data_IF_138771715468
#
_entry.id   IF_138771715468
#
_cell.length_a   1.000
_cell.length_b   1.000
_cell.length_c   1.000
_cell.angle_alpha   90.00
_cell.angle_beta   90.00
_cell.angle_gamma   90.00
#
_symmetry.space_group_name_H-M   'P 1'
#
loop_
_entity.id
_entity.type
_entity.pdbx_description
1 polymer ?
#
# COMPACT_ATOMS: atom_id res chain seq x y z
N UNK A 1 10.10 -28.65 -16.74
CA UNK A 1 10.97 -28.36 -15.79
C UNK A 1 10.40 -27.50 -15.04
N UNK A 2 10.52 -27.62 -13.40
CA UNK A 2 9.84 -26.93 -12.22
C UNK A 2 10.90 -26.17 -12.08
N UNK A 3 10.45 -25.05 -12.27
CA UNK A 3 11.92 -23.68 -11.95
C UNK A 3 11.49 -23.57 -10.44
N UNK A 4 12.56 -23.78 -9.61
CA UNK A 4 12.85 -23.58 -8.27
C UNK A 4 13.66 -22.02 -7.91
N UNK A 5 12.36 -21.70 -7.09
CA UNK A 5 13.30 -19.89 -7.57
C UNK A 5 12.81 -20.24 -5.27
N UNK A 6 14.39 -20.15 -5.23
CA UNK A 6 15.06 -19.68 -3.96
C UNK A 6 15.00 -18.62 -3.52
N UNK A 7 14.02 -17.96 -3.06
CA UNK A 7 13.74 -16.23 -2.96
C UNK A 7 14.14 -16.30 -1.51
N UNK A 8 15.90 -15.97 -1.19
CA UNK A 8 16.62 -15.41 0.20
C UNK A 8 16.94 -13.82 0.14
N UNK A 9 15.88 -13.34 -0.81
CA UNK A 9 15.61 -11.69 -0.47
C UNK A 9 14.41 -10.86 0.63
N UNK A 10 15.39 -10.60 1.71
CA UNK A 10 13.96 -10.12 2.65
C UNK A 10 12.60 -9.03 2.22
N UNK A 11 13.17 -8.18 1.23
CA UNK A 11 12.31 -7.41 0.41
C UNK A 11 11.27 -8.36 -0.31
N UNK A 12 11.72 -9.09 -1.26
CA UNK A 12 10.84 -10.44 -1.99
C UNK A 12 9.36 -11.36 -1.38
N UNK A 13 10.70 -11.67 0.13
CA UNK A 13 9.33 -11.98 1.00
C UNK A 13 8.46 -10.75 1.49
N UNK A 14 8.62 -9.72 1.92
CA UNK A 14 7.68 -9.04 2.81
C UNK A 14 6.83 -8.62 1.64
N UNK A 15 7.57 -8.37 0.46
CA UNK A 15 6.24 -8.15 -0.58
C UNK A 15 5.54 -9.09 -1.42
N UNK A 16 5.72 -10.38 -0.90
CA UNK A 16 4.69 -11.29 -0.75
C UNK A 16 4.01 -11.72 0.07
N UNK A 17 4.03 -11.68 1.17
CA UNK A 17 3.51 -11.28 2.02
C UNK A 17 2.24 -10.75 2.62
N UNK A 18 3.00 -9.36 1.92
CA UNK A 18 1.34 -8.22 1.45
C UNK A 18 0.44 -8.64 0.55
N UNK A 19 1.26 -9.12 -0.56
CA UNK A 19 0.08 -9.37 -1.86
C UNK A 19 -0.43 -10.53 -0.85
N UNK A 20 -0.44 -11.51 -0.35
CA UNK A 20 -1.24 -12.75 0.03
C UNK A 20 -1.93 -11.69 1.22
N UNK A 21 -1.72 -10.94 2.03
CA UNK A 21 -2.39 -9.99 2.92
C UNK A 21 -3.24 -9.36 2.20
N UNK A 22 -3.28 -9.09 1.13
CA UNK A 22 -4.00 -7.92 0.14
C UNK A 22 -5.29 -9.36 -0.44
N UNK A 23 -4.72 -10.13 -0.90
CA UNK A 23 -5.83 -10.94 -1.02
C UNK A 23 -6.46 -11.69 -0.39
N UNK A 24 -6.33 -12.13 0.99
CA UNK A 24 -7.38 -12.64 2.29
C UNK A 24 -8.06 -11.51 2.25
N UNK A 25 -7.83 -9.93 2.59
CA UNK A 25 -8.53 -9.19 2.75
C UNK A 25 -9.32 -9.01 1.57
N UNK A 26 -9.72 -8.88 0.53
CA UNK A 26 -10.41 -9.12 -0.87
C UNK A 26 -11.39 -9.67 -0.79
N UNK A 27 -10.88 -11.02 0.05
CA UNK A 27 -11.54 -12.37 0.16
C UNK A 27 -12.36 -12.44 1.84
N UNK A 28 -11.99 -11.32 2.00
CA UNK A 28 -12.75 -11.06 3.91
C UNK A 28 -12.37 -12.13 4.93
N UNK A 29 -11.28 -12.77 4.78
CA UNK A 29 -10.57 -13.91 5.24
C UNK A 29 -9.68 -13.19 6.06
N UNK A 30 -9.09 -11.91 5.92
CA UNK A 30 -7.96 -11.24 6.37
C UNK A 30 -8.55 -11.44 8.07
N UNK A 31 -7.63 -11.41 8.89
CA UNK A 31 -7.65 -11.53 10.37
C UNK A 31 -7.49 -10.04 10.78
N UNK A 32 -8.37 -9.65 11.94
CA UNK A 32 -8.12 -7.84 12.15
C UNK A 32 -6.48 -8.05 13.43
N UNK A 33 -6.06 -7.53 13.11
CA UNK A 33 -4.44 -7.19 13.40
C UNK A 33 -4.99 -5.36 13.61
N UNK A 34 -4.06 -5.46 15.34
CA UNK A 34 -3.90 -3.69 15.57
C UNK A 34 -2.42 -3.57 16.22
N UNK A 35 -1.64 -3.00 15.29
CA UNK A 35 -0.24 -3.63 15.53
C UNK A 35 0.39 -2.09 16.29
N UNK A 36 -0.72 -0.72 15.81
CA UNK A 36 -0.13 0.42 16.98
C UNK A 36 -1.29 0.40 18.08
N UNK A 37 -2.51 -0.33 18.32
CA UNK A 37 -2.97 -0.69 19.30
C UNK A 37 -4.34 -0.33 18.49
N UNK A 38 -5.62 -0.49 19.36
CA UNK A 38 -6.69 -0.15 18.60
C UNK A 38 -7.06 1.68 18.81
N UNK A 39 -7.11 1.99 17.90
CA UNK A 39 -8.09 3.67 17.57
C UNK A 39 -9.38 3.98 18.21
N UNK A 40 -10.14 3.10 18.09
CA UNK A 40 -11.50 3.28 18.08
C UNK A 40 -12.63 2.20 18.34
N UNK A 41 -13.93 2.10 18.52
CA UNK A 41 -14.69 0.77 18.40
C UNK A 41 -14.69 0.78 16.96
N UNK A 42 -14.63 1.88 15.62
CA UNK A 42 -14.90 1.61 14.18
C UNK A 42 -13.88 1.51 13.91
N UNK A 43 -12.36 1.26 14.50
CA UNK A 43 -10.93 0.35 13.68
C UNK A 43 -11.28 -1.02 13.12
N UNK A 44 -11.08 -1.01 12.54
CA UNK A 44 -11.24 -2.18 11.05
C UNK A 44 -9.77 -3.12 11.11
N UNK A 45 -9.20 -2.69 11.71
CA UNK A 45 -7.46 -2.97 12.07
C UNK A 45 -6.58 -2.84 11.02
N UNK A 46 -5.27 -3.28 10.94
CA UNK A 46 -4.27 -2.94 9.64
C UNK A 46 -4.91 -3.81 8.18
N UNK A 47 -4.52 -2.95 7.19
CA UNK A 47 -5.17 -2.60 6.11
C UNK A 47 -4.28 -2.65 4.95
N UNK A 48 -3.81 -3.81 4.06
CA UNK A 48 -2.76 -3.75 2.71
C UNK A 48 -3.57 -3.24 2.13
N UNK A 49 -2.80 -2.38 1.44
CA UNK A 49 -3.47 -1.42 0.03
C UNK A 49 -2.02 -1.55 -0.81
N UNK A 50 -2.27 -1.35 -2.20
CA UNK A 50 -1.49 -1.04 -2.90
C UNK A 50 -1.59 0.33 -3.78
N UNK A 51 -0.10 0.77 -3.99
CA UNK A 51 0.09 2.34 -4.77
C UNK A 51 0.68 1.94 -6.14
N UNK A 52 -0.04 2.31 -7.09
CA UNK A 52 0.67 2.45 -8.49
C UNK A 52 0.33 3.32 -9.32
N UNK A 53 0.82 3.79 -10.40
CA UNK A 53 0.62 4.77 -11.41
C UNK A 53 -0.30 4.31 -12.55
N UNK A 54 -1.28 4.52 -13.21
CA UNK A 54 -1.98 4.37 -14.38
C UNK A 54 -1.37 5.19 -15.46
N UNK A 55 -0.16 4.97 -16.31
CA UNK A 55 0.12 5.68 -17.28
C UNK A 55 -0.51 6.37 -18.68
N UNK A 56 -1.62 5.70 -18.31
CA UNK A 56 -2.60 5.70 -19.71
C UNK A 56 -3.36 6.27 -19.78
N UNK A 57 -3.89 6.97 -18.38
CA UNK A 57 -4.98 7.57 -17.22
C UNK A 57 -4.44 8.97 -16.67
N UNK A 58 -2.79 9.19 -16.21
CA UNK A 58 -2.09 9.87 -15.82
C UNK A 58 -2.35 9.81 -14.68
N UNK A 59 -2.74 8.89 -13.60
CA UNK A 59 -2.97 9.24 -12.39
C UNK A 59 -2.55 7.64 -11.15
N UNK A 60 -2.57 8.73 -9.84
CA UNK A 60 -2.03 7.67 -8.90
C UNK A 60 -2.69 6.87 -8.64
N UNK A 61 -3.29 5.63 -8.32
CA UNK A 61 -4.16 5.06 -7.52
C UNK A 61 -4.00 4.06 -6.31
N UNK A 62 -4.80 4.39 -4.82
CA UNK A 62 -4.49 3.94 -4.19
C UNK A 62 -5.71 2.28 -4.37
N UNK A 63 -5.07 1.15 -4.30
CA UNK A 63 -6.53 0.49 -4.01
C UNK A 63 -5.96 -0.57 -3.01
N UNK A 64 -7.23 -0.36 -2.33
CA UNK A 64 -7.71 -1.03 -0.66
C UNK A 64 -7.84 -2.44 -0.91
N UNK A 65 -8.48 -2.85 -2.03
CA UNK A 65 -8.69 -4.40 -2.28
C UNK A 65 -10.04 -4.84 -1.42
N UNK A 66 -10.59 -3.18 -0.33
CA UNK A 66 -12.26 -3.42 0.20
C UNK A 66 -12.85 -2.03 0.09
N UNK A 67 -13.60 -1.65 0.80
CA UNK A 67 -14.49 -0.95 1.46
C UNK A 67 -14.09 0.06 2.53
N UNK A 68 -12.99 0.97 2.41
CA UNK A 68 -12.50 1.70 3.54
C UNK A 68 -12.52 3.09 4.22
N UNK A 69 -13.27 3.11 5.06
CA UNK A 69 -13.76 4.19 5.60
C UNK A 69 -12.40 5.49 5.93
N UNK A 70 -11.43 5.01 6.59
CA UNK A 70 -10.42 5.57 6.71
C UNK A 70 -9.36 5.02 7.24
N UNK A 71 -8.02 5.41 7.32
CA UNK A 71 -6.41 4.46 7.42
C UNK A 71 -5.62 5.74 8.68
N UNK A 72 -5.78 4.86 9.56
CA UNK A 72 -4.47 5.86 10.51
C UNK A 72 -3.25 5.39 10.22
N UNK A 73 -2.00 6.36 10.78
CA UNK A 73 -0.80 5.99 10.34
C UNK A 73 -0.36 6.65 11.23
N UNK A 74 0.93 6.28 11.52
CA UNK A 74 1.72 6.98 12.22
C UNK A 74 2.56 8.39 11.46
N UNK A 75 3.19 9.36 11.93
CA UNK A 75 3.69 10.47 11.01
C UNK A 75 4.74 10.14 10.35
N UNK A 76 5.41 8.88 10.77
CA UNK A 76 6.76 8.61 9.54
C UNK A 76 5.56 7.70 8.44
N UNK A 77 4.72 6.82 8.85
CA UNK A 77 4.08 6.11 7.80
C UNK A 77 3.40 7.32 6.84
N UNK A 78 3.06 8.07 7.43
CA UNK A 78 2.54 9.53 6.34
C UNK A 78 3.32 9.63 5.64
N UNK A 79 4.80 10.31 6.07
CA UNK A 79 5.51 10.38 5.03
C UNK A 79 5.85 9.51 4.05
N UNK A 80 6.51 8.72 4.77
CA UNK A 80 6.55 7.42 3.72
C UNK A 80 5.55 7.31 2.46
N UNK A 81 4.59 7.34 2.99
CA UNK A 81 3.13 7.08 2.13
C UNK A 81 3.33 8.17 0.94
N UNK A 82 3.60 9.80 1.40
CA UNK A 82 3.52 10.74 0.56
C UNK A 82 4.75 10.93 -0.42
N UNK A 83 5.89 9.94 -0.04
CA UNK A 83 7.04 9.91 -0.91
C UNK A 83 6.80 8.73 -1.60
N UNK A 84 6.01 7.63 -1.61
CA UNK A 84 5.87 6.61 -2.40
C UNK A 84 4.88 7.11 -3.88
N UNK A 85 4.02 7.85 -3.00
CA UNK A 85 2.97 9.19 -3.89
C UNK A 85 3.64 9.87 -5.21
N UNK A 86 4.32 10.87 -4.76
CA UNK A 86 5.43 11.81 -5.42
C UNK A 86 5.96 10.87 -6.51
N UNK A 87 6.95 9.65 -5.63
CA UNK A 87 7.49 8.99 -6.88
C UNK A 87 6.50 7.97 -8.10
N UNK A 88 5.00 8.08 -7.78
CA UNK A 88 4.38 6.99 -8.93
C UNK A 88 3.72 8.63 -9.65
N UNK A 89 3.65 9.75 -8.78
CA UNK A 89 3.19 11.26 -9.30
C UNK A 89 4.17 11.07 -10.79
N UNK A 90 5.69 11.01 -10.04
CA UNK A 90 6.19 11.52 -11.51
C UNK A 90 6.75 10.39 -12.38
N UNK A 91 6.30 9.57 -12.20
CA UNK A 91 6.76 7.92 -13.05
C UNK A 91 5.18 8.65 -14.32
N UNK A 92 4.26 8.73 -13.86
CA UNK A 92 2.63 8.98 -14.64
C UNK A 92 2.59 10.20 -15.37
N UNK A 93 3.48 11.39 -14.76
CA UNK A 93 3.18 12.52 -15.63
C UNK A 93 3.95 12.87 -16.91
N UNK A 94 3.61 13.21 -17.53
CA UNK A 94 4.23 14.01 -19.01
C UNK A 94 5.42 15.38 -18.72
N UNK A 95 4.50 16.01 -17.29
CA UNK A 95 4.96 17.24 -17.29
C UNK A 95 5.69 17.63 -15.74
N UNK A 96 6.81 18.36 -15.61
CA UNK A 96 7.16 18.67 -14.25
C UNK A 96 6.33 18.70 -13.67
N UNK A 97 6.75 18.05 -12.37
CA UNK A 97 6.09 18.17 -11.21
C UNK A 97 6.70 19.56 -10.31
N UNK A 98 6.11 20.22 -9.26
CA UNK A 98 6.21 21.12 -8.44
C UNK A 98 5.16 20.24 -6.96
N UNK A 99 6.71 20.14 -5.76
CA UNK A 99 6.55 19.67 -4.95
C UNK A 99 6.25 20.83 -3.77
N UNK A 100 5.05 21.33 -2.76
CA UNK A 100 5.69 22.32 -1.93
C UNK A 100 4.93 21.42 -1.05
N UNK A 101 6.15 21.61 0.50
CA UNK A 101 5.78 21.19 1.95
C UNK A 101 5.73 22.56 2.73
N UNK A 102 4.32 21.99 3.53
CA UNK A 102 4.58 23.92 4.63
C UNK A 102 5.72 23.70 5.26
#
# INVERSE_FOLDING_TARGET
>A
MSFQHHGDNPFEQEQSRLIERLKQQQEGMAKREYPNGRLNASDDGEVAFKIGGDGERGVVVIDFGKPVTWVGMTPQQAVEMAQLMIKNAREVSKEPLRVVIG
#
